data_IF_994497085030
#
_entry.id   IF_994497085030
#
_cell.length_a   1.000
_cell.length_b   1.000
_cell.length_c   1.000
_cell.angle_alpha   90.00
_cell.angle_beta   90.00
_cell.angle_gamma   90.00
#
_symmetry.space_group_name_H-M   'P 1'
#
loop_
_entity.id
_entity.type
_entity.pdbx_description
1 polymer ?
#
# COMPACT_ATOMS: atom_id res chain seq x y z
N UNK A 1 38.08 28.73 5.88
CA UNK A 1 37.46 28.12 4.95
C UNK A 1 36.66 27.01 5.07
N UNK A 2 35.28 27.99 5.54
CA UNK A 2 34.13 26.62 5.27
C UNK A 2 33.29 26.62 3.97
N UNK A 3 33.45 24.99 3.77
CA UNK A 3 32.88 24.41 2.16
C UNK A 3 31.46 23.59 3.27
N UNK A 4 30.43 24.63 2.90
CA UNK A 4 28.91 24.29 2.57
C UNK A 4 28.60 23.22 1.64
N UNK A 5 28.86 21.75 2.18
CA UNK A 5 27.71 20.89 1.41
C UNK A 5 26.09 21.40 0.98
N UNK A 6 25.98 21.76 0.42
CA UNK A 6 24.24 21.85 0.14
C UNK A 6 24.07 20.55 -0.34
N UNK A 7 23.02 19.97 0.81
CA UNK A 7 22.75 18.40 0.13
C UNK A 7 21.38 19.16 -0.62
N UNK A 8 21.16 19.10 -2.35
CA UNK A 8 19.60 19.55 -2.91
C UNK A 8 18.97 18.65 -2.63
N UNK A 9 17.97 18.55 -1.71
CA UNK A 9 16.40 17.96 -1.91
C UNK A 9 15.56 18.19 -3.24
N UNK A 10 15.25 17.03 -4.07
CA UNK A 10 14.62 17.29 -5.31
C UNK A 10 13.47 17.10 -5.04
N UNK A 11 12.73 18.24 -4.43
CA UNK A 11 11.00 18.30 -4.09
C UNK A 11 10.74 18.52 -5.74
N UNK A 12 10.17 16.80 -6.15
CA UNK A 12 8.99 17.32 -7.15
C UNK A 12 7.99 17.35 -6.29
N UNK A 13 7.40 18.01 -6.63
CA UNK A 13 5.92 18.67 -6.77
C UNK A 13 5.02 18.19 -7.72
N UNK A 14 4.26 17.16 -7.99
CA UNK A 14 2.90 16.52 -8.61
C UNK A 14 1.99 17.26 -8.62
N UNK A 15 1.31 18.31 -8.94
CA UNK A 15 -0.39 18.47 -9.05
C UNK A 15 -1.58 17.50 -9.27
N UNK A 16 -1.95 17.49 -8.09
CA UNK A 16 -3.01 16.38 -7.71
C UNK A 16 -3.95 16.85 -8.86
N UNK A 17 -4.35 16.89 -9.82
CA UNK A 17 -6.36 16.76 -9.80
C UNK A 17 -6.91 16.24 -9.46
N UNK A 18 -8.22 17.01 -8.43
CA UNK A 18 -9.55 16.43 -7.74
C UNK A 18 -10.75 15.93 -8.68
N UNK A 19 -10.58 14.43 -8.54
CA UNK A 19 -11.79 13.55 -9.28
C UNK A 19 -13.34 13.43 -8.47
N UNK A 20 -14.23 14.16 -8.50
CA UNK A 20 -15.76 14.00 -8.29
C UNK A 20 -16.42 12.93 -7.89
N UNK A 21 -16.43 12.85 -6.60
CA UNK A 21 -17.10 11.66 -5.91
C UNK A 21 -18.93 11.71 -6.05
N UNK A 22 -19.29 10.89 -7.16
CA UNK A 22 -20.63 10.77 -7.13
C UNK A 22 -21.60 9.84 -6.58
N UNK A 23 -21.91 10.20 -5.22
CA UNK A 23 -22.77 9.14 -4.55
C UNK A 23 -24.05 8.78 -4.54
N UNK A 24 -24.41 7.65 -4.91
CA UNK A 24 -25.59 6.81 -5.20
C UNK A 24 -26.09 6.49 -4.10
N UNK A 25 -27.20 7.06 -3.43
CA UNK A 25 -28.07 6.43 -2.44
C UNK A 25 -29.09 5.26 -3.21
N UNK A 26 -29.07 4.19 -2.32
CA UNK A 26 -30.27 3.51 -2.46
C UNK A 26 -30.62 2.73 -1.52
N UNK A 27 -32.36 2.65 -1.35
CA UNK A 27 -32.98 2.82 -0.64
C UNK A 27 -33.31 1.10 -0.27
N UNK A 28 -33.69 0.46 0.87
CA UNK A 28 -34.10 -0.78 0.81
C UNK A 28 -35.53 -1.07 0.66
N UNK A 29 -36.03 -1.65 -0.14
CA UNK A 29 -37.76 -2.44 -0.06
C UNK A 29 -37.65 -3.61 0.87
N UNK A 30 -38.44 -3.19 1.76
CA UNK A 30 -38.71 -4.43 2.42
C UNK A 30 -40.22 -4.99 2.07
N UNK A 31 -40.58 -6.28 1.81
CA UNK A 31 -41.87 -6.82 1.91
C UNK A 31 -42.60 -7.58 3.29
N UNK A 32 -43.67 -7.44 3.71
CA UNK A 32 -44.16 -7.89 4.40
C UNK A 32 -44.68 -9.22 4.61
N UNK A 33 -44.68 -9.63 5.50
CA UNK A 33 -45.43 -11.20 5.73
C UNK A 33 -46.55 -11.29 5.87
N UNK A 34 -46.89 -12.37 5.20
CA UNK A 34 -48.21 -13.03 5.06
C UNK A 34 -48.55 -14.27 5.72
N UNK A 35 -49.76 -14.78 5.87
CA UNK A 35 -49.74 -16.05 7.22
C UNK A 35 -50.25 -17.11 6.75
N UNK A 36 -49.63 -18.57 7.63
CA UNK A 36 -49.14 -19.62 7.09
C UNK A 36 -50.97 -20.17 6.68
N UNK A 37 -51.01 -21.23 6.20
CA UNK A 37 -52.00 -22.49 5.97
C UNK A 37 -51.12 -24.02 5.61
N UNK A 38 -51.20 -24.79 6.87
CA UNK A 38 -51.42 -25.93 6.84
C UNK A 38 -52.09 -26.83 6.00
N UNK A 39 -51.26 -27.98 5.67
CA UNK A 39 -52.28 -29.49 5.08
C UNK A 39 -51.07 -29.92 4.50
N UNK A 40 -50.69 -31.45 5.35
CA UNK A 40 -50.11 -32.83 4.72
C UNK A 40 -50.04 -33.60 4.02
N UNK A 41 -48.91 -33.56 3.39
CA UNK A 41 -49.36 -34.77 2.43
C UNK A 41 -48.12 -35.48 1.95
N UNK A 42 -48.03 -36.62 2.45
CA UNK A 42 -47.04 -37.90 1.93
C UNK A 42 -45.38 -37.56 1.26
N UNK A 43 -44.42 -38.28 2.06
CA UNK A 43 -43.04 -38.72 1.66
C UNK A 43 -42.85 -39.49 0.48
N UNK A 44 -42.21 -38.02 -0.39
CA UNK A 44 -42.01 -38.95 -1.68
C UNK A 44 -40.12 -38.87 -1.40
N UNK A 45 -39.29 -39.50 -0.96
CA UNK A 45 -37.86 -39.91 -1.14
C UNK A 45 -37.43 -39.39 -2.40
N UNK A 46 -37.35 -37.86 -2.76
CA UNK A 46 -36.59 -37.44 -3.71
C UNK A 46 -35.20 -36.92 -3.09
N UNK A 47 -34.39 -37.84 -4.19
CA UNK A 47 -32.79 -38.03 -3.51
C UNK A 47 -32.64 -36.52 -4.36
N UNK A 48 -32.65 -35.40 -3.59
CA UNK A 48 -31.82 -34.40 -4.24
C UNK A 48 -30.67 -34.31 -4.36
N UNK A 49 -29.62 -34.42 -6.23
CA UNK A 49 -28.43 -33.92 -6.52
C UNK A 49 -27.83 -33.29 -5.55
N UNK A 50 -26.75 -33.66 -4.80
CA UNK A 50 -25.90 -33.09 -4.18
C UNK A 50 -25.32 -31.98 -5.17
N UNK A 51 -25.81 -30.63 -4.86
CA UNK A 51 -25.02 -29.76 -5.56
C UNK A 51 -23.30 -29.92 -6.32
N UNK A 52 -22.45 -30.16 -6.97
CA UNK A 52 -21.44 -30.51 -7.37
C UNK A 52 -20.72 -28.71 -6.89
N UNK A 53 -19.55 -29.30 -6.22
CA UNK A 53 -19.01 -27.74 -5.22
C UNK A 53 -18.87 -27.15 -6.75
N UNK A 54 -19.36 -25.75 -7.02
CA UNK A 54 -19.12 -25.04 -8.05
C UNK A 54 -17.58 -24.55 -7.63
N UNK A 55 -16.40 -24.58 -8.55
CA UNK A 55 -15.82 -24.44 -8.27
C UNK A 55 -15.53 -23.03 -8.98
N UNK A 56 -15.35 -22.34 -7.97
CA UNK A 56 -14.80 -20.52 -8.61
C UNK A 56 -14.13 -20.75 -9.59
N UNK A 57 -14.42 -19.77 -10.64
CA UNK A 57 -13.27 -19.53 -11.43
C UNK A 57 -11.90 -18.91 -11.10
N UNK A 58 -11.36 -19.92 -11.31
CA UNK A 58 -9.63 -19.26 -10.99
C UNK A 58 -9.70 -17.29 -11.80
N UNK A 59 -9.21 -16.54 -11.03
CA UNK A 59 -9.07 -15.01 -11.16
C UNK A 59 -8.02 -15.11 -12.23
N UNK A 60 -8.39 -13.93 -13.15
CA UNK A 60 -8.33 -13.49 -14.44
C UNK A 60 -6.56 -13.17 -14.25
N UNK A 61 -5.85 -12.88 -15.03
CA UNK A 61 -4.17 -12.46 -15.70
C UNK A 61 -4.58 -10.88 -14.98
N UNK A 62 -5.66 -10.45 -15.94
CA UNK A 62 -6.35 -9.10 -15.57
C UNK A 62 -6.81 -8.90 -13.80
N UNK A 63 -7.61 -9.27 -13.38
CA UNK A 63 -8.24 -9.53 -11.80
C UNK A 63 -6.56 -9.42 -11.08
N UNK A 64 -6.03 -10.46 -11.38
CA UNK A 64 -4.90 -10.47 -10.18
C UNK A 64 -3.81 -9.47 -10.58
N UNK A 65 -3.48 -8.86 -11.93
CA UNK A 65 -3.05 -7.37 -12.11
C UNK A 65 -3.95 -6.29 -11.47
N UNK A 66 -4.86 -5.95 -11.20
CA UNK A 66 -5.91 -5.02 -10.73
C UNK A 66 -5.21 -5.12 -9.28
N UNK A 67 -5.51 -6.46 -8.23
CA UNK A 67 -5.08 -6.74 -6.83
C UNK A 67 -2.97 -5.83 -6.58
N UNK A 68 -2.20 -6.54 -7.11
CA UNK A 68 -1.71 -5.27 -7.57
C UNK A 68 -1.45 -4.32 -7.49
N UNK A 69 -1.82 -3.56 -8.86
CA UNK A 69 -1.66 -2.11 -9.51
C UNK A 69 -3.03 -1.30 -7.92
N UNK A 70 -3.91 -1.92 -7.64
CA UNK A 70 -4.16 -1.20 -6.52
C UNK A 70 -3.42 -1.07 -4.96
N UNK A 71 -2.70 -2.10 -4.64
CA UNK A 71 -1.49 -2.01 -3.61
C UNK A 71 -0.13 -0.96 -4.25
N UNK A 72 0.01 -0.75 -5.49
CA UNK A 72 0.88 0.31 -5.93
C UNK A 72 0.39 1.37 -5.31
N UNK A 73 -0.75 1.86 -5.81
CA UNK A 73 -1.80 3.18 -5.78
C UNK A 73 -1.42 3.68 -3.73
N UNK A 74 -1.84 2.37 -3.57
CA UNK A 74 -1.91 3.09 -2.09
C UNK A 74 -0.15 2.92 -1.52
N UNK A 75 0.54 2.10 -1.63
CA UNK A 75 2.06 2.54 -1.59
C UNK A 75 2.61 4.00 -2.00
N UNK A 76 2.00 4.63 -2.94
CA UNK A 76 2.00 6.18 -3.42
C UNK A 76 1.48 6.73 -2.69
N UNK A 77 0.43 6.54 -2.20
CA UNK A 77 -0.09 7.42 -1.23
C UNK A 77 0.66 7.16 0.48
N UNK A 78 0.67 6.18 1.26
CA UNK A 78 2.02 6.03 2.26
C UNK A 78 3.08 6.69 2.27
N UNK A 79 3.70 6.67 0.73
CA UNK A 79 5.16 7.63 0.34
C UNK A 79 4.78 9.40 0.25
N UNK A 80 3.33 9.57 0.03
CA UNK A 80 3.33 11.09 -0.34
C UNK A 80 3.11 11.27 1.50
N UNK A 81 2.21 10.47 2.60
CA UNK A 81 2.31 11.22 3.68
C UNK A 81 3.45 11.25 4.52
N UNK A 82 4.45 10.26 3.92
CA UNK A 82 5.84 9.94 4.55
C UNK A 82 6.46 11.44 4.28
N UNK A 83 6.49 11.78 3.15
CA UNK A 83 7.43 12.68 2.73
C UNK A 83 6.58 14.33 3.47
N UNK A 84 5.39 14.15 3.25
CA UNK A 84 4.68 14.95 3.91
C UNK A 84 5.28 15.29 5.67
N UNK A 85 5.36 14.01 6.21
CA UNK A 85 5.87 14.23 7.67
C UNK A 85 6.87 14.89 8.24
N UNK A 86 7.93 13.93 7.32
CA UNK A 86 9.39 14.05 7.08
C UNK A 86 9.72 15.74 7.31
N UNK A 87 8.70 16.56 6.17
CA UNK A 87 9.08 17.55 5.92
C UNK A 87 8.66 18.72 7.00
N UNK A 88 7.64 18.37 7.74
CA UNK A 88 7.38 18.93 9.17
C UNK A 88 8.12 18.61 10.20
N UNK A 89 8.82 17.46 10.52
CA UNK A 89 10.02 17.71 11.28
C UNK A 89 11.29 18.48 10.68
N UNK A 90 11.29 18.11 9.77
CA UNK A 90 12.98 19.00 9.02
C UNK A 90 12.64 20.39 9.43
N UNK A 91 11.25 20.71 9.94
CA UNK A 91 10.69 22.49 9.63
C UNK A 91 10.82 22.60 11.19
N UNK A 92 10.72 21.37 11.88
CA UNK A 92 10.36 21.77 13.22
C UNK A 92 8.67 22.51 13.47
N UNK A 93 8.17 21.48 12.98
CA UNK A 93 6.45 22.14 13.02
C UNK A 93 5.62 21.03 13.08
N UNK A 94 4.54 21.08 13.91
CA UNK A 94 3.18 20.09 14.15
C UNK A 94 4.08 18.68 14.50
N UNK A 95 5.01 18.76 15.24
CA UNK A 95 6.23 17.14 15.62
C UNK A 95 5.11 16.28 15.68
N UNK A 96 4.39 16.48 16.88
CA UNK A 96 3.64 15.04 17.62
C UNK A 96 3.07 14.71 16.14
N UNK A 97 2.02 15.28 15.51
CA UNK A 97 0.82 14.74 14.30
C UNK A 97 1.86 14.22 13.37
N UNK A 98 3.08 14.81 12.71
CA UNK A 98 4.33 14.48 11.89
C UNK A 98 4.83 12.82 12.58
N UNK A 99 5.02 12.97 13.79
CA UNK A 99 5.42 11.48 14.57
C UNK A 99 4.28 10.42 14.20
N UNK A 100 2.68 10.53 14.00
CA UNK A 100 1.84 9.83 14.43
C UNK A 100 1.97 9.44 12.95
N UNK A 101 1.60 10.45 12.22
CA UNK A 101 2.06 9.90 10.68
C UNK A 101 2.97 9.43 10.30
N UNK A 102 4.19 9.18 10.70
CA UNK A 102 5.51 8.49 10.20
C UNK A 102 5.14 6.84 11.01
N UNK A 103 4.39 7.01 12.08
CA UNK A 103 3.88 5.51 12.41
C UNK A 103 2.83 4.93 11.82
N UNK A 104 1.95 5.73 11.06
CA UNK A 104 0.83 5.11 10.19
C UNK A 104 1.42 4.54 9.28
N UNK A 105 2.69 5.67 8.24
CA UNK A 105 3.21 5.26 7.16
C UNK A 105 3.37 3.33 7.71
N UNK A 106 4.23 3.33 9.21
CA UNK A 106 5.16 2.16 9.11
C UNK A 106 3.54 0.76 9.45
N UNK A 107 2.27 1.06 9.85
CA UNK A 107 1.44 0.22 9.93
C UNK A 107 1.10 -0.11 8.62
N UNK A 108 0.64 0.94 7.59
CA UNK A 108 -0.04 1.16 6.69
C UNK A 108 0.95 -0.08 5.08
N UNK A 109 2.68 0.10 5.75
CA UNK A 109 3.62 -0.78 4.92
C UNK A 109 3.32 -2.18 5.41
N UNK A 110 3.22 -2.95 6.33
CA UNK A 110 2.95 -3.65 7.38
C UNK A 110 1.68 -4.29 6.85
N UNK A 111 0.72 -4.04 6.47
CA UNK A 111 -0.50 -4.31 5.70
C UNK A 111 -0.33 -4.87 4.49
N UNK A 112 0.29 -3.74 3.51
CA UNK A 112 0.95 -4.00 2.26
C UNK A 112 1.73 -5.02 2.00
N UNK A 113 2.44 -5.17 2.68
CA UNK A 113 3.67 -6.51 2.89
C UNK A 113 2.66 -7.90 2.54
N UNK A 114 1.86 -7.67 3.99
CA UNK A 114 1.09 -8.50 4.50
C UNK A 114 -0.23 -8.91 2.64
N UNK A 115 -0.29 -8.14 2.59
CA UNK A 115 -1.36 -8.46 1.13
C UNK A 115 -0.68 -8.80 0.14
N UNK A 116 0.69 -8.26 -0.01
CA UNK A 116 1.69 -9.03 -1.02
C UNK A 116 1.90 -10.51 -1.03
N UNK A 117 2.05 -10.57 -0.08
CA UNK A 117 1.96 -12.24 0.33
C UNK A 117 0.95 -12.84 0.15
N UNK A 118 -0.40 -12.48 0.40
CA UNK A 118 -1.33 -13.19 0.29
C UNK A 118 -1.70 -12.82 -1.24
N UNK A 119 -1.25 -12.10 -1.66
CA UNK A 119 -1.90 -12.12 -3.42
C UNK A 119 -2.30 -13.03 -4.11
N UNK A 120 -2.84 -13.35 -4.77
CA UNK A 120 -2.61 -14.36 -6.02
C UNK A 120 -2.21 -14.17 -6.91
N UNK A 121 -0.82 -14.23 -7.47
CA UNK A 121 -0.01 -13.54 -8.90
C UNK A 121 -0.05 -15.31 -9.80
N UNK A 122 -0.09 -16.03 -10.03
CA UNK A 122 -0.34 -17.47 -10.44
C UNK A 122 -0.49 -17.21 -12.08
N UNK A 123 -1.30 -16.14 -12.31
CA UNK A 123 -2.34 -15.97 -13.25
C UNK A 123 -0.98 -15.06 -14.40
N UNK A 124 -0.31 -14.23 -13.78
CA UNK A 124 0.69 -13.41 -14.25
C UNK A 124 2.28 -14.04 -14.81
N UNK A 125 2.60 -13.58 -15.65
CA UNK A 125 3.65 -13.62 -16.51
C UNK A 125 4.88 -13.22 -15.10
N UNK A 126 5.87 -14.41 -15.17
CA UNK A 126 6.85 -14.33 -13.61
C UNK A 126 6.34 -13.71 -12.14
N UNK A 127 4.82 -14.01 -12.05
CA UNK A 127 4.52 -13.86 -10.81
C UNK A 127 4.87 -13.88 -9.56
N UNK A 128 5.51 -14.84 -9.10
CA UNK A 128 6.49 -14.94 -7.99
C UNK A 128 7.62 -14.18 -8.11
N UNK A 129 8.19 -13.53 -9.35
CA UNK A 129 9.24 -12.83 -9.38
C UNK A 129 8.75 -11.39 -8.90
N UNK A 130 7.78 -11.24 -9.25
CA UNK A 130 6.79 -9.74 -8.96
C UNK A 130 6.53 -9.69 -7.49
N UNK A 131 6.00 -10.72 -6.81
CA UNK A 131 5.57 -10.88 -5.52
C UNK A 131 6.71 -10.36 -4.86
N UNK A 132 7.65 -11.50 -5.08
CA UNK A 132 9.37 -11.22 -4.45
C UNK A 132 9.98 -9.92 -4.38
N UNK A 133 9.99 -9.33 -5.38
CA UNK A 133 10.57 -8.13 -5.75
C UNK A 133 9.64 -6.58 -5.15
N UNK A 134 8.37 -7.01 -5.16
CA UNK A 134 7.65 -5.84 -4.37
C UNK A 134 7.42 -6.27 -2.97
N UNK A 135 7.68 -7.31 -2.68
CA UNK A 135 7.92 -7.63 -0.89
C UNK A 135 8.93 -7.40 -0.73
N UNK A 136 10.32 -7.00 -1.12
CA UNK A 136 11.89 -6.64 -0.47
C UNK A 136 11.41 -5.20 -0.62
N UNK A 137 11.54 -4.87 -1.68
CA UNK A 137 10.72 -3.41 -2.00
C UNK A 137 10.28 -2.47 -0.65
N UNK A 138 8.87 -3.12 -0.50
CA UNK A 138 7.99 -2.76 0.66
C UNK A 138 8.80 -2.59 2.07
N UNK A 139 9.91 -3.76 2.34
CA UNK A 139 10.16 -4.47 3.31
C UNK A 139 11.40 -3.35 3.47
N UNK A 140 11.95 -3.53 2.38
CA UNK A 140 13.37 -1.92 2.50
C UNK A 140 12.52 -0.58 3.14
N UNK A 141 11.65 -0.28 2.55
CA UNK A 141 10.72 1.10 2.67
C UNK A 141 10.42 1.23 4.21
N UNK A 142 9.72 0.00 4.68
CA UNK A 142 9.21 -0.42 6.25
C UNK A 142 10.77 0.20 7.20
N UNK A 143 11.87 -0.60 6.68
CA UNK A 143 13.14 -0.50 7.40
C UNK A 143 13.13 0.91 7.68
N UNK A 144 13.17 2.16 6.78
CA UNK A 144 13.32 3.08 6.82
C UNK A 144 12.49 3.81 7.33
N UNK A 145 11.25 3.74 7.13
CA UNK A 145 10.05 4.47 7.77
C UNK A 145 10.13 4.15 9.90
N UNK A 146 10.66 3.05 9.96
CA UNK A 146 11.11 2.55 11.75
C UNK A 146 12.08 3.93 12.24
N UNK A 147 13.08 3.70 10.88
CA UNK A 147 14.36 4.79 11.85
C UNK A 147 13.48 5.89 11.29
N UNK A 148 13.13 6.81 10.21
CA UNK A 148 12.53 8.16 10.22
C UNK A 148 11.69 8.10 11.79
N UNK A 149 10.70 7.18 12.02
CA UNK A 149 10.17 7.33 14.00
C UNK A 149 11.41 7.32 14.78
N UNK A 150 11.95 6.56 14.78
CA UNK A 150 13.53 6.65 15.73
C UNK A 150 14.06 7.97 15.44
N UNK A 151 14.39 8.79 14.21
CA UNK A 151 14.56 9.92 13.98
C UNK A 151 13.94 11.00 14.87
N UNK A 152 12.90 10.62 14.19
CA UNK A 152 11.79 12.34 14.71
C UNK A 152 11.25 11.97 16.72
N UNK A 153 11.00 11.17 17.05
CA UNK A 153 10.39 10.73 18.05
C UNK A 153 11.28 11.55 19.67
N UNK A 154 12.18 11.91 19.41
CA UNK A 154 13.16 12.81 20.24
C UNK A 154 12.47 14.05 20.38
N UNK A 155 12.17 14.55 18.33
CA UNK A 155 11.86 15.90 18.73
C UNK A 155 10.64 16.57 19.12
N UNK A 156 9.82 15.61 19.48
CA UNK A 156 8.56 15.87 20.51
C UNK A 156 8.64 16.63 21.90
N UNK A 157 9.26 16.11 22.55
CA UNK A 157 9.95 16.22 23.58
C UNK A 157 10.99 17.44 23.98
N UNK A 158 12.09 16.97 22.99
CA UNK A 158 13.40 17.50 22.86
C UNK A 158 13.21 18.78 22.30
N UNK A 159 12.38 19.30 21.72
CA UNK A 159 12.90 20.01 20.15
C UNK A 159 13.86 19.53 19.16
N UNK A 160 13.96 20.02 17.99
CA UNK A 160 14.35 19.96 16.91
C UNK A 160 16.27 19.69 17.07
N UNK A 161 16.50 19.62 18.40
CA UNK A 161 18.24 19.41 18.63
C UNK A 161 18.64 18.45 17.56
N UNK A 162 19.71 18.46 16.68
CA UNK A 162 20.33 17.60 15.96
C UNK A 162 21.38 17.11 16.70
N UNK A 163 20.86 15.19 17.58
CA UNK A 163 21.45 15.00 18.21
C UNK A 163 22.49 14.23 17.78
N UNK A 164 23.35 13.13 18.06
CA UNK A 164 24.29 12.10 17.42
C UNK A 164 23.19 11.19 17.29
N UNK A 165 22.24 10.54 18.16
CA UNK A 165 21.37 10.10 18.11
C UNK A 165 20.67 10.08 16.90
N UNK A 166 20.07 10.80 16.62
CA UNK A 166 19.08 11.62 15.64
C UNK A 166 19.56 11.84 14.26
N UNK A 167 20.97 11.92 14.04
CA UNK A 167 21.31 11.76 13.13
C UNK A 167 22.02 10.25 12.66
N UNK A 168 22.07 9.34 13.49
CA UNK A 168 22.30 8.19 13.36
C UNK A 168 20.66 7.75 12.57
N UNK A 169 20.11 7.91 13.46
CA UNK A 169 18.54 6.99 12.98
C UNK A 169 18.51 7.57 11.74
N UNK A 170 18.89 9.18 11.39
CA UNK A 170 18.70 9.49 9.92
C UNK A 170 19.17 8.68 9.21
N UNK A 171 20.59 8.55 9.22
CA UNK A 171 21.41 8.04 8.66
C UNK A 171 21.59 6.77 7.92
N UNK A 172 20.45 5.90 8.91
CA UNK A 172 19.90 4.77 8.71
C UNK A 172 18.85 4.20 7.93
N UNK A 173 18.05 5.67 8.05
CA UNK A 173 16.88 5.35 7.28
C UNK A 173 16.78 5.69 5.81
N UNK A 174 18.00 6.68 5.76
CA UNK A 174 18.53 6.93 4.39
C UNK A 174 19.13 5.80 3.69
N UNK A 175 20.24 4.83 4.49
CA UNK A 175 20.31 3.54 3.94
C UNK A 175 19.51 2.89 3.58
N UNK A 176 18.45 2.18 4.23
CA UNK A 176 17.21 1.79 3.96
C UNK A 176 16.58 2.07 3.26
N UNK A 177 16.02 3.62 2.93
CA UNK A 177 15.53 4.09 1.49
C UNK A 177 16.32 3.57 0.24
N UNK A 178 17.52 3.82 -0.04
CA UNK A 178 18.63 3.59 -0.93
C UNK A 178 18.28 1.90 -1.21
N UNK A 179 18.07 1.42 -0.34
CA UNK A 179 17.80 -0.14 -0.20
C UNK A 179 16.49 -0.59 -1.51
N UNK A 180 15.61 0.01 -0.25
CA UNK A 180 14.15 0.26 -1.25
C UNK A 180 13.90 1.24 -2.52
N UNK A 181 14.84 1.54 -2.74
CA UNK A 181 14.82 2.57 -4.60
C UNK A 181 15.36 1.23 -5.61
N UNK A 182 16.69 0.30 -5.15
CA UNK A 182 17.22 -0.27 -5.88
C UNK A 182 16.19 -1.48 -6.30
N UNK A 183 15.11 -2.31 -5.09
CA UNK A 183 14.12 -3.09 -5.02
C UNK A 183 13.20 -2.62 -5.91
N UNK A 184 12.65 -1.29 -5.72
CA UNK A 184 11.69 -0.57 -6.69
C UNK A 184 12.27 -0.87 -7.96
N UNK A 185 13.45 -0.18 -8.24
CA UNK A 185 13.78 -0.28 -9.50
C UNK A 185 13.15 -1.97 -10.35
N UNK A 186 14.04 -3.09 -9.72
CA UNK A 186 13.91 -4.41 -9.82
C UNK A 186 12.57 -4.57 -10.29
N UNK A 187 11.37 -4.19 -9.98
CA UNK A 187 10.16 -4.49 -9.58
C UNK A 187 9.39 -3.97 -10.56
N UNK A 188 9.68 -2.95 -11.08
CA UNK A 188 8.76 -1.95 -11.99
C UNK A 188 9.74 -2.61 -13.11
N UNK A 189 11.09 -2.52 -13.60
CA UNK A 189 11.34 -3.53 -14.31
C UNK A 189 10.48 -4.73 -14.75
N UNK A 190 10.21 -5.72 -13.70
CA UNK A 190 9.35 -6.91 -13.99
C UNK A 190 7.65 -6.43 -14.27
N UNK A 191 7.43 -5.77 -13.75
CA UNK A 191 5.93 -5.44 -13.60
C UNK A 191 5.36 -4.31 -15.13
N UNK A 192 6.15 -3.42 -15.57
CA UNK A 192 5.61 -2.98 -16.84
C UNK A 192 5.19 -3.29 -18.01
N UNK A 193 6.24 -4.62 -18.03
CA UNK A 193 6.19 -5.44 -19.28
C UNK A 193 5.02 -6.29 -19.02
N UNK A 194 4.87 -6.92 -18.53
CA UNK A 194 3.01 -7.74 -17.41
C UNK A 194 2.14 -6.61 -17.48
N UNK A 195 2.06 -5.63 -16.69
CA UNK A 195 0.83 -4.65 -16.93
C UNK A 195 0.14 -4.02 -17.86
N UNK A 196 1.54 -3.49 -18.29
CA UNK A 196 0.66 -2.31 -19.78
C UNK A 196 0.37 -3.29 -20.81
N UNK A 197 0.14 -4.83 -21.25
CA UNK A 197 -0.31 -5.14 -22.24
C UNK A 197 -1.64 -5.79 -21.53
N UNK A 198 -1.94 -5.91 -20.44
CA UNK A 198 -3.23 -5.85 -20.06
C UNK A 198 -3.91 -4.48 -19.22
N UNK A 199 -3.73 -3.56 -19.86
CA UNK A 199 -4.14 -2.32 -19.92
C UNK A 199 -3.88 -1.28 -19.21
N UNK A 200 -3.04 -1.58 -17.97
CA UNK A 200 -3.04 -1.02 -16.93
C UNK A 200 -1.39 -0.20 -17.40
N UNK A 201 -1.36 1.22 -16.38
CA UNK A 201 -0.58 1.95 -16.57
C UNK A 201 1.18 1.84 -16.51
N UNK A 202 1.84 2.33 -17.06
CA UNK A 202 3.41 2.14 -16.76
C UNK A 202 4.15 2.86 -15.41
N UNK A 203 4.59 2.11 -14.44
CA UNK A 203 4.37 2.26 -13.19
C UNK A 203 6.14 2.90 -12.93
N UNK A 204 6.66 4.14 -12.09
CA UNK A 204 8.10 4.31 -12.01
C UNK A 204 8.07 4.27 -10.47
N UNK A 205 9.37 4.19 -9.74
CA UNK A 205 10.06 4.21 -8.56
C UNK A 205 9.04 5.27 -7.65
N UNK A 206 8.28 5.99 -8.19
CA UNK A 206 7.96 7.36 -7.39
C UNK A 206 6.60 6.55 -7.12
N UNK A 207 5.81 6.25 -7.51
CA UNK A 207 4.47 5.01 -7.47
C UNK A 207 4.44 4.09 -7.01
N UNK A 208 5.63 3.75 -5.88
CA UNK A 208 5.52 2.37 -4.98
C UNK A 208 6.03 2.86 -4.14
#
# INVERSE_FOLDING_TARGET
MLSLLAAGVILLIGTITAGVLVARTGEPNNPVAGPATTDPTTLAATTSPVPDPTTEPAASPQDQAEVVDKLLDRSAASRSKLNQAIGNVNRCRRLAAALAGLREVGEERTQQIAEVDAADVSALTGGDTLRSTLKEALSNALAADQEFVAWAAPAVNGGCRNTTARKAAWNRGQAASKKAQVAKKRFVAAWNPVAVPLGFESRTTQYI
#
